data_IF_918040961435
#
_entry.id   IF_918040961435
#
_cell.length_a   1.000
_cell.length_b   1.000
_cell.length_c   1.000
_cell.angle_alpha   90.00
_cell.angle_beta   90.00
_cell.angle_gamma   90.00
#
_symmetry.space_group_name_H-M   'P 1'
#
loop_
_entity.id
_entity.type
_entity.pdbx_description
1 polymer ?
#
# COMPACT_ATOMS: atom_id res chain seq x y z
N UNK A 1 22.36 -5.81 10.62
CA UNK A 1 21.21 -6.30 9.93
C UNK A 1 20.99 -4.46 9.15
N UNK A 2 20.86 -4.35 7.47
CA UNK A 2 21.10 -3.87 6.85
C UNK A 2 19.60 -3.57 6.71
N UNK A 3 19.61 -2.24 6.55
CA UNK A 3 17.98 -1.54 6.44
C UNK A 3 17.72 -2.23 5.04
N UNK A 4 18.51 -2.46 4.38
CA UNK A 4 17.82 -3.06 2.92
C UNK A 4 17.89 -4.50 3.16
N UNK A 5 17.80 -5.14 3.98
CA UNK A 5 17.46 -6.59 4.41
C UNK A 5 15.49 -6.32 5.20
N UNK A 6 15.22 -4.79 5.45
CA UNK A 6 13.80 -4.58 6.12
C UNK A 6 12.88 -4.71 4.89
N UNK A 7 13.30 -4.39 3.73
CA UNK A 7 12.73 -4.22 2.58
C UNK A 7 12.23 -5.69 1.67
N UNK A 8 12.05 -6.70 3.01
CA UNK A 8 11.89 -7.89 2.63
C UNK A 8 10.91 -8.10 1.50
N UNK A 9 11.18 -8.61 -0.06
CA UNK A 9 10.29 -8.09 -1.22
C UNK A 9 9.06 -7.95 -0.46
N UNK A 10 8.24 -6.97 -1.31
CA UNK A 10 6.64 -7.21 -0.97
C UNK A 10 6.30 -7.98 -1.78
N UNK A 11 5.64 -9.15 -0.91
CA UNK A 11 5.33 -10.68 -1.94
C UNK A 11 4.33 -9.87 -2.68
N UNK A 12 4.02 -10.90 -3.64
CA UNK A 12 2.64 -10.87 -4.87
C UNK A 12 1.48 -11.07 -3.53
N UNK A 13 1.34 -11.28 -2.24
CA UNK A 13 0.24 -11.79 -1.43
C UNK A 13 -0.05 -10.79 -1.06
N UNK A 14 0.76 -9.62 -0.40
CA UNK A 14 0.72 -8.58 -0.02
C UNK A 14 -0.11 -6.91 -0.96
N UNK A 15 0.36 -6.97 -1.73
CA UNK A 15 -0.34 -6.16 -2.99
C UNK A 15 -2.10 -6.44 -2.92
N UNK A 16 -2.31 -8.00 -2.99
CA UNK A 16 -3.68 -8.37 -3.29
C UNK A 16 -4.67 -7.93 -2.24
N UNK A 17 -4.15 -8.19 -0.92
CA UNK A 17 -4.91 -7.43 0.32
C UNK A 17 -5.27 -6.33 -0.07
N UNK A 18 -4.17 -5.32 -0.04
CA UNK A 18 -4.38 -3.99 -0.08
C UNK A 18 -4.88 -3.35 -1.42
N UNK A 19 -5.31 -4.01 -2.51
CA UNK A 19 -5.56 -3.72 -3.91
C UNK A 19 -7.17 -4.12 -3.89
N UNK A 20 -7.68 -5.06 -2.91
CA UNK A 20 -8.94 -5.44 -2.36
C UNK A 20 -9.70 -4.38 -1.55
N UNK A 21 -9.02 -4.35 -0.58
CA UNK A 21 -9.32 -3.33 0.63
C UNK A 21 -9.59 -1.77 -0.23
N UNK A 22 -8.45 -1.70 -1.51
CA UNK A 22 -8.76 0.00 -2.11
C UNK A 22 -10.07 -0.42 -3.30
N UNK A 23 -10.20 -1.60 -3.86
CA UNK A 23 -11.24 -2.08 -4.95
C UNK A 23 -12.40 -2.22 -3.69
N UNK A 24 -12.85 -2.16 -2.87
CA UNK A 24 -13.88 -2.38 -1.80
C UNK A 24 -14.26 -1.11 -1.53
N UNK A 25 -13.36 0.03 -1.55
CA UNK A 25 -13.33 1.69 -1.15
C UNK A 25 -13.92 2.02 -2.40
N UNK A 26 -13.36 1.20 -3.88
CA UNK A 26 -14.19 2.34 -4.76
C UNK A 26 -12.61 3.08 -4.86
N UNK A 27 -11.54 3.15 -4.15
CA UNK A 27 -9.96 4.13 -4.39
C UNK A 27 -9.11 3.12 -4.97
N UNK A 28 -8.44 4.13 -6.19
CA UNK A 28 -7.34 4.03 -6.92
C UNK A 28 -6.33 4.85 -6.22
N UNK A 29 -4.87 4.53 -5.59
CA UNK A 29 -4.27 5.42 -5.02
C UNK A 29 -3.12 5.81 -6.00
N UNK A 30 -3.21 5.09 -7.37
CA UNK A 30 -2.29 5.40 -8.56
C UNK A 30 -0.77 6.03 -8.26
N UNK A 31 -0.41 5.93 -7.18
CA UNK A 31 1.29 6.24 -6.91
C UNK A 31 1.46 5.22 -5.89
N UNK A 32 1.84 3.80 -5.78
CA UNK A 32 1.93 2.87 -4.85
C UNK A 32 3.55 2.63 -4.95
N UNK A 33 4.08 3.10 -4.21
CA UNK A 33 5.89 2.96 -4.02
C UNK A 33 6.18 2.92 -2.92
N UNK A 34 7.50 2.58 -2.61
CA UNK A 34 8.14 2.36 -0.70
C UNK A 34 7.76 3.66 -0.23
N UNK A 35 7.99 4.47 -0.93
CA UNK A 35 8.61 6.02 -0.37
C UNK A 35 6.86 6.49 0.36
N UNK A 36 5.48 6.52 -0.70
CA UNK A 36 4.41 6.49 -0.11
C UNK A 36 3.73 5.45 0.92
N UNK A 37 4.39 4.32 1.53
CA UNK A 37 4.11 3.28 2.35
C UNK A 37 5.08 3.12 3.81
N UNK A 38 4.25 3.71 4.91
CA UNK A 38 4.51 3.94 6.26
C UNK A 38 3.96 2.38 6.71
N UNK A 39 5.65 1.55 6.99
CA UNK A 39 5.36 0.35 8.06
C UNK A 39 5.81 0.86 9.60
N UNK A 40 4.64 0.26 10.24
CA UNK A 40 4.98 0.37 11.53
C UNK A 40 5.73 -0.45 12.24
N UNK A 41 6.62 -0.12 13.14
CA UNK A 41 7.34 -1.50 14.01
C UNK A 41 6.56 -2.52 14.36
N UNK A 42 6.41 -3.42 14.98
CA UNK A 42 6.85 -4.88 15.36
C UNK A 42 5.68 -5.46 14.60
N UNK A 43 5.67 -5.42 13.27
CA UNK A 43 4.97 -6.28 12.28
C UNK A 43 3.30 -5.28 12.48
N UNK A 44 3.24 -4.13 12.73
CA UNK A 44 2.30 -3.34 12.55
C UNK A 44 1.70 -3.01 11.00
N UNK A 45 0.45 -2.60 11.26
CA UNK A 45 -0.32 -2.75 10.14
C UNK A 45 0.25 -1.54 9.27
N UNK A 46 0.57 -1.27 7.59
CA UNK A 46 0.90 -0.32 7.08
C UNK A 46 -0.10 0.71 6.89
N UNK A 47 0.70 2.00 6.10
CA UNK A 47 -0.57 3.31 5.93
C UNK A 47 0.30 3.82 4.68
N UNK A 48 -0.69 3.57 3.63
CA UNK A 48 -0.25 4.90 2.48
C UNK A 48 -1.04 5.93 2.81
N UNK A 49 0.07 7.22 2.00
CA UNK A 49 0.42 8.50 2.03
C UNK A 49 0.25 8.92 0.96
N UNK A 50 0.32 9.80 0.51
CA UNK A 50 0.50 10.88 -0.90
C UNK A 50 -0.57 10.81 -1.52
N UNK A 51 -2.01 10.80 -0.97
CA UNK A 51 -2.86 10.37 -1.75
C UNK A 51 -3.83 11.77 -3.05
N UNK A 52 -3.01 12.27 -3.72
CA UNK A 52 -2.55 13.92 -4.06
C UNK A 52 -2.75 13.00 -5.79
N UNK A 53 -2.98 12.00 -6.03
CA UNK A 53 -3.14 10.80 -7.16
C UNK A 53 -3.95 10.04 -7.47
N UNK A 54 -4.60 10.23 -5.99
CA UNK A 54 -5.98 8.99 -5.63
C UNK A 54 -7.40 9.64 -6.77
N UNK A 55 -7.74 8.62 -7.44
CA UNK A 55 -8.98 8.80 -8.12
C UNK A 55 -10.73 7.82 -7.29
N UNK A 56 -11.49 8.34 -6.78
CA UNK A 56 -12.84 7.23 -6.60
C UNK A 56 -13.05 6.93 -8.36
N UNK A 57 -13.18 5.23 -7.81
CA UNK A 57 -13.44 4.44 -9.10
C UNK A 57 -15.35 3.91 -8.01
N UNK A 58 -16.14 4.51 -8.88
CA UNK A 58 -18.06 4.15 -8.59
C UNK A 58 -17.72 2.81 -9.18
N UNK A 59 -17.92 2.03 -8.53
CA UNK A 59 -18.33 0.96 -8.80
C UNK A 59 -20.33 1.30 -10.11
N UNK A 60 -20.51 1.16 -10.92
CA UNK A 60 -21.62 1.06 -11.75
C UNK A 60 -21.97 -0.34 -12.36
#
# INVERSE_FOLDING_TARGET
MNELDFYGSPGELWCREIEAAFRELGIIHNDVRAGNVLVRPNNGPVCFVDWGRSYLKLRV
#
